data_IF_514159239718
#
_entry.id   IF_514159239718
#
_cell.length_a   1.000
_cell.length_b   1.000
_cell.length_c   1.000
_cell.angle_alpha   90.00
_cell.angle_beta   90.00
_cell.angle_gamma   90.00
#
_symmetry.space_group_name_H-M   'P 1'
#
loop_
_entity.id
_entity.type
_entity.pdbx_description
1 polymer ?
2 water ?
#
# COMPACT_ATOMS: atom_id res chain seq x y z
N UNK A 11 -9.63 -31.82 13.13
CA UNK A 11 -10.60 -30.74 12.83
C UNK A 11 -10.74 -30.55 11.32
N UNK A 12 -11.60 -31.37 10.70
CA UNK A 12 -11.94 -31.24 9.26
C UNK A 12 -13.16 -30.34 9.09
N UNK A 14 -15.12 -26.63 7.80
CA UNK A 14 -15.21 -25.84 6.58
C UNK A 14 -15.01 -24.38 6.88
N UNK A 15 -15.09 -23.56 5.84
CA UNK A 15 -14.89 -22.12 5.97
C UNK A 15 -15.78 -21.52 7.07
N UNK A 16 -17.03 -21.96 7.14
CA UNK A 16 -17.97 -21.36 8.10
C UNK A 16 -17.65 -21.77 9.53
N UNK A 17 -17.17 -22.99 9.68
CA UNK A 17 -16.72 -23.47 10.96
C UNK A 17 -15.52 -22.68 11.45
N UNK A 18 -14.57 -22.46 10.55
CA UNK A 18 -13.36 -21.70 10.88
C UNK A 18 -13.69 -20.29 11.34
N UNK A 19 -14.63 -19.66 10.63
CA UNK A 19 -15.04 -18.28 10.92
C UNK A 19 -15.83 -18.19 12.20
N UNK A 20 -16.67 -19.18 12.44
CA UNK A 20 -17.40 -19.27 13.70
C UNK A 20 -16.43 -19.51 14.86
N UNK A 21 -15.38 -20.30 14.60
CA UNK A 21 -14.32 -20.51 15.58
C UNK A 21 -13.58 -19.21 15.88
N UNK A 22 -13.35 -18.39 14.86
CA UNK A 22 -12.73 -17.08 15.09
C UNK A 22 -13.62 -16.19 15.93
N UNK A 23 -14.90 -16.13 15.57
CA UNK A 23 -15.84 -15.27 16.31
C UNK A 23 -15.94 -15.72 17.77
N UNK A 24 -16.00 -17.03 18.00
CA UNK A 24 -16.03 -17.57 19.35
C UNK A 24 -14.76 -17.21 20.13
N UNK A 25 -13.62 -17.26 19.45
CA UNK A 25 -12.34 -16.88 20.06
C UNK A 25 -12.28 -15.38 20.27
N UNK A 26 -12.88 -14.62 19.35
CA UNK A 26 -13.02 -13.18 19.52
C UNK A 26 -13.84 -12.85 20.78
N UNK A 27 -15.03 -13.45 20.92
CA UNK A 27 -15.88 -13.22 22.09
C UNK A 27 -15.24 -13.71 23.40
N UNK A 28 -14.33 -14.68 23.30
CA UNK A 28 -13.46 -15.06 24.41
C UNK A 28 -12.52 -13.91 24.76
N UNK A 29 -11.94 -13.28 23.74
CA UNK A 29 -11.05 -12.14 23.93
C UNK A 29 -11.85 -10.86 24.18
N UNK A 50 -4.67 -8.68 22.76
CA UNK A 50 -4.34 -7.79 21.65
C UNK A 50 -4.49 -8.49 20.31
N UNK A 51 -4.91 -9.77 20.35
CA UNK A 51 -5.32 -10.52 19.15
C UNK A 51 -6.81 -10.35 18.84
N UNK A 52 -7.49 -9.50 19.62
CA UNK A 52 -8.87 -9.12 19.34
C UNK A 52 -8.92 -8.21 18.11
N UNK A 53 -7.93 -7.31 18.00
CA UNK A 53 -7.84 -6.41 16.85
C UNK A 53 -7.49 -7.19 15.57
N UNK A 54 -6.67 -8.23 15.73
CA UNK A 54 -6.34 -9.14 14.63
C UNK A 54 -7.59 -9.78 14.03
N UNK A 55 -8.58 -10.05 14.90
CA UNK A 55 -9.86 -10.67 14.50
C UNK A 55 -10.91 -9.65 14.03
N UNK A 56 -10.92 -8.48 14.69
CA UNK A 56 -11.95 -7.43 14.49
C UNK A 56 -12.58 -7.39 13.08
N UNK A 57 -11.76 -7.19 12.06
CA UNK A 57 -12.24 -7.07 10.67
C UNK A 57 -12.96 -8.32 10.19
N UNK A 58 -12.45 -9.49 10.56
CA UNK A 58 -13.04 -10.75 10.09
C UNK A 58 -14.42 -10.99 10.69
N UNK A 59 -14.56 -10.78 11.99
CA UNK A 59 -15.84 -11.07 12.65
C UNK A 59 -16.95 -10.16 12.11
N UNK A 60 -16.61 -8.92 11.82
CA UNK A 60 -17.59 -7.94 11.32
C UNK A 60 -18.05 -8.31 9.90
N UNK A 61 -17.19 -8.97 9.15
CA UNK A 61 -17.53 -9.45 7.81
C UNK A 61 -18.41 -10.70 7.88
N UNK A 62 -18.00 -11.67 8.71
CA UNK A 62 -18.77 -12.90 8.90
C UNK A 62 -20.11 -12.59 9.54
N UNK A 63 -20.11 -11.74 10.59
CA UNK A 63 -21.35 -11.27 11.21
C UNK A 63 -22.25 -10.57 10.21
N UNK A 64 -21.67 -9.82 9.27
CA UNK A 64 -22.48 -9.18 8.26
C UNK A 64 -22.99 -10.18 7.22
N UNK A 65 -22.20 -11.21 6.93
CA UNK A 65 -22.62 -12.30 6.05
C UNK A 65 -23.78 -13.10 6.67
N UNK A 66 -23.71 -13.29 7.97
CA UNK A 66 -24.77 -13.98 8.68
C UNK A 66 -26.05 -13.14 8.70
N UNK A 67 -25.89 -11.82 8.76
CA UNK A 67 -27.02 -10.90 8.67
C UNK A 67 -27.68 -10.98 7.29
N UNK A 68 -26.86 -11.09 6.24
CA UNK A 68 -27.37 -11.22 4.88
C UNK A 68 -28.16 -12.53 4.75
N UNK A 69 -27.59 -13.61 5.27
CA UNK A 69 -28.21 -14.95 5.19
C UNK A 69 -29.55 -14.97 5.94
N UNK A 70 -29.63 -14.24 7.04
CA UNK A 70 -30.90 -14.07 7.73
C UNK A 70 -31.85 -13.27 6.85
N UNK A 71 -31.37 -12.17 6.28
CA UNK A 71 -32.16 -11.31 5.38
C UNK A 71 -32.79 -12.07 4.19
N UNK A 72 -32.09 -13.09 3.72
CA UNK A 72 -32.58 -13.94 2.63
C UNK A 72 -33.71 -14.85 3.14
N UNK A 73 -33.49 -15.45 4.31
CA UNK A 73 -34.52 -16.24 4.99
C UNK A 73 -35.74 -15.40 5.34
N UNK A 74 -35.52 -14.15 5.76
CA UNK A 74 -36.61 -13.20 6.06
C UNK A 74 -37.42 -12.86 4.80
N UNK A 75 -36.73 -12.60 3.69
CA UNK A 75 -37.39 -12.26 2.43
C UNK A 75 -38.18 -13.43 1.87
N UNK A 76 -37.74 -14.66 2.17
CA UNK A 76 -38.45 -15.86 1.76
C UNK A 76 -39.75 -16.07 2.54
N UNK A 77 -39.84 -15.50 3.74
CA UNK A 77 -41.08 -15.52 4.55
C UNK A 77 -42.02 -14.32 4.26
N UNK A 86 -49.90 -7.12 -2.38
CA UNK A 86 -49.94 -7.75 -3.70
C UNK A 86 -48.69 -7.43 -4.53
N UNK A 87 -48.36 -6.13 -4.61
CA UNK A 87 -47.08 -5.67 -5.16
C UNK A 87 -46.01 -5.64 -4.08
N UNK A 88 -46.40 -5.93 -2.83
CA UNK A 88 -45.44 -6.11 -1.74
C UNK A 88 -44.70 -7.44 -1.93
N UNK A 89 -45.37 -8.41 -2.56
CA UNK A 89 -44.75 -9.68 -2.93
C UNK A 89 -43.64 -9.44 -3.96
N UNK A 90 -43.94 -8.62 -4.97
CA UNK A 90 -42.95 -8.25 -5.98
C UNK A 90 -41.80 -7.42 -5.39
N UNK A 92 -40.69 -7.58 -2.12
CA UNK A 92 -39.88 -8.51 -1.33
C UNK A 92 -39.06 -9.48 -2.19
N UNK A 93 -39.57 -9.77 -3.40
CA UNK A 93 -38.86 -10.64 -4.34
C UNK A 93 -37.60 -9.95 -4.89
N UNK A 94 -37.70 -8.63 -5.07
CA UNK A 94 -36.54 -7.79 -5.41
C UNK A 94 -35.54 -7.75 -4.28
N UNK A 95 -36.03 -7.48 -3.08
CA UNK A 95 -35.18 -7.45 -1.87
C UNK A 95 -34.44 -8.77 -1.69
N UNK A 96 -35.12 -9.88 -1.99
CA UNK A 96 -34.53 -11.20 -1.91
C UNK A 96 -33.39 -11.35 -2.93
N UNK A 97 -33.66 -10.97 -4.18
CA UNK A 97 -32.63 -11.03 -5.23
C UNK A 97 -31.42 -10.22 -4.77
N UNK A 98 -31.66 -8.99 -4.31
CA UNK A 98 -30.57 -8.12 -3.80
C UNK A 98 -29.79 -8.78 -2.66
N UNK A 99 -30.50 -9.35 -1.70
CA UNK A 99 -29.84 -10.07 -0.60
C UNK A 99 -29.03 -11.27 -1.12
N UNK A 100 -29.60 -12.04 -2.04
CA UNK A 100 -28.93 -13.23 -2.58
C UNK A 100 -27.63 -12.88 -3.30
N UNK A 101 -27.64 -11.72 -3.97
CA UNK A 101 -26.48 -11.22 -4.72
C UNK A 101 -25.34 -10.81 -3.78
N UNK A 102 -25.71 -10.27 -2.63
CA UNK A 102 -24.75 -9.85 -1.61
C UNK A 102 -24.10 -11.07 -0.94
N UNK A 103 -24.89 -12.12 -0.74
CA UNK A 103 -24.35 -13.38 -0.24
C UNK A 103 -23.25 -13.88 -1.18
N UNK A 104 -23.51 -13.88 -2.48
CA UNK A 104 -22.51 -14.27 -3.48
C UNK A 104 -21.24 -13.44 -3.30
N UNK A 105 -21.43 -12.14 -3.10
CA UNK A 105 -20.30 -11.20 -2.94
C UNK A 105 -19.50 -11.47 -1.67
N UNK A 106 -20.21 -11.78 -0.58
CA UNK A 106 -19.57 -12.11 0.69
C UNK A 106 -18.94 -13.49 0.68
N UNK A 107 -19.57 -14.46 0.01
CA UNK A 107 -19.00 -15.79 -0.14
C UNK A 107 -17.58 -15.67 -0.67
N UNK A 108 -17.43 -14.88 -1.74
CA UNK A 108 -16.13 -14.60 -2.36
C UNK A 108 -15.17 -13.98 -1.35
N UNK A 109 -15.68 -13.08 -0.51
CA UNK A 109 -14.86 -12.46 0.52
C UNK A 109 -14.34 -13.47 1.54
N UNK A 110 -15.24 -14.35 2.01
CA UNK A 110 -14.97 -15.23 3.16
C UNK A 110 -13.82 -16.19 2.96
N UNK A 111 -13.78 -16.85 1.81
CA UNK A 111 -12.73 -17.84 1.54
C UNK A 111 -11.33 -17.33 1.89
N UNK A 112 -11.07 -16.05 1.60
CA UNK A 112 -9.74 -15.48 1.78
C UNK A 112 -9.44 -14.92 3.17
N UNK A 113 -10.48 -14.82 4.01
CA UNK A 113 -10.35 -14.25 5.35
C UNK A 113 -9.39 -15.04 6.22
N UNK A 114 -9.48 -16.38 6.14
CA UNK A 114 -8.67 -17.27 6.98
C UNK A 114 -7.25 -17.48 6.46
N UNK A 115 -6.88 -16.80 5.37
CA UNK A 115 -5.52 -16.91 4.85
C UNK A 115 -4.50 -16.41 5.88
N UNK A 116 -3.28 -16.95 5.84
CA UNK A 116 -2.21 -16.43 6.68
C UNK A 116 -1.78 -15.03 6.24
N UNK A 117 -1.80 -14.09 7.19
CA UNK A 117 -1.45 -12.71 6.92
C UNK A 117 0.06 -12.49 7.09
N UNK A 118 0.64 -11.77 6.13
CA UNK A 118 1.92 -11.10 6.32
C UNK A 118 1.76 -10.29 7.60
N UNK A 119 2.65 -10.50 8.58
CA UNK A 119 2.49 -9.84 9.88
C UNK A 119 2.72 -8.33 9.82
N UNK A 120 3.31 -7.86 8.72
CA UNK A 120 3.42 -6.44 8.43
C UNK A 120 2.14 -5.80 7.89
N UNK A 121 1.12 -6.58 7.57
CA UNK A 121 -0.07 -6.03 6.89
C UNK A 121 -0.76 -4.92 7.68
N UNK A 122 -0.76 -5.07 8.99
CA UNK A 122 -1.44 -4.12 9.87
C UNK A 122 -0.56 -2.93 10.30
N UNK A 123 0.59 -2.73 9.63
CA UNK A 123 1.55 -1.70 10.04
C UNK A 123 1.36 -0.42 9.28
N UNK A 124 1.78 0.70 9.88
CA UNK A 124 1.88 1.94 9.13
C UNK A 124 3.08 1.77 8.21
N UNK A 125 3.25 2.67 7.25
CA UNK A 125 4.35 2.52 6.30
C UNK A 125 5.14 3.80 6.10
N UNK A 126 6.41 3.65 5.71
CA UNK A 126 7.18 4.74 5.18
C UNK A 126 7.06 4.63 3.67
N UNK A 127 6.72 5.75 3.03
CA UNK A 127 6.54 5.84 1.59
C UNK A 127 7.63 6.71 1.00
N UNK A 128 8.29 6.25 -0.05
CA UNK A 128 9.28 7.05 -0.77
C UNK A 128 8.99 7.06 -2.25
N UNK A 129 9.05 8.23 -2.86
CA UNK A 129 8.84 8.41 -4.29
C UNK A 129 10.00 9.24 -4.85
N UNK A 130 10.60 8.80 -5.94
CA UNK A 130 11.69 9.53 -6.60
C UNK A 130 11.47 9.61 -8.11
N UNK A 131 11.57 10.80 -8.67
CA UNK A 131 11.67 10.92 -10.11
C UNK A 131 12.91 10.14 -10.55
N UNK A 132 12.71 9.16 -11.43
CA UNK A 132 13.83 8.39 -11.97
C UNK A 132 14.11 8.87 -13.40
N UNK A 133 13.93 8.02 -14.41
CA UNK A 133 14.25 8.38 -15.80
C UNK A 133 13.16 9.25 -16.43
N UNK A 134 13.57 10.30 -17.14
CA UNK A 134 12.63 11.18 -17.85
C UNK A 134 12.89 12.67 -17.69
N UNK A 135 13.67 13.03 -16.67
CA UNK A 135 14.01 14.42 -16.43
C UNK A 135 12.92 15.11 -15.64
N UNK A 136 12.61 16.34 -16.03
CA UNK A 136 11.61 17.17 -15.36
C UNK A 136 10.28 16.45 -15.30
N UNK A 137 9.90 15.82 -16.40
CA UNK A 137 8.66 15.06 -16.49
C UNK A 137 8.59 13.97 -15.45
N UNK A 138 9.72 13.36 -15.12
CA UNK A 138 9.74 12.32 -14.10
C UNK A 138 9.46 12.91 -12.72
N UNK A 139 10.00 14.09 -12.44
CA UNK A 139 9.73 14.79 -11.18
C UNK A 139 8.27 15.27 -11.07
N UNK A 140 7.73 15.82 -12.15
CA UNK A 140 6.30 16.11 -12.19
C UNK A 140 5.48 14.88 -11.79
N UNK A 141 5.74 13.75 -12.44
CA UNK A 141 4.95 12.52 -12.19
C UNK A 141 5.08 12.01 -10.77
N UNK A 142 6.30 12.11 -10.22
CA UNK A 142 6.50 11.82 -8.81
C UNK A 142 5.53 12.65 -7.95
N UNK A 143 5.37 13.91 -8.32
CA UNK A 143 4.40 14.77 -7.67
C UNK A 143 2.98 14.29 -7.87
N UNK A 144 2.68 13.84 -9.08
CA UNK A 144 1.36 13.28 -9.38
C UNK A 144 1.07 12.08 -8.51
N UNK A 145 2.04 11.18 -8.38
CA UNK A 145 1.91 10.02 -7.49
C UNK A 145 1.71 10.42 -6.03
N UNK A 146 2.41 11.47 -5.61
CA UNK A 146 2.36 11.85 -4.22
C UNK A 146 0.95 12.32 -3.95
N UNK A 147 0.43 13.16 -4.85
CA UNK A 147 -0.94 13.65 -4.75
C UNK A 147 -1.94 12.50 -4.70
N UNK A 149 -1.54 9.35 -3.65
CA UNK A 149 -1.49 8.65 -2.38
C UNK A 149 -2.01 9.52 -1.24
N UNK A 150 -1.76 10.81 -1.36
CA UNK A 150 -2.25 11.77 -0.39
C UNK A 150 -3.79 11.82 -0.44
N UNK A 151 -4.36 11.78 -1.63
CA UNK A 151 -5.81 11.73 -1.78
C UNK A 151 -6.41 10.39 -1.35
N UNK A 152 -5.72 9.31 -1.68
CA UNK A 152 -6.12 7.97 -1.26
C UNK A 152 -6.08 7.90 0.24
N UNK A 153 -4.98 8.36 0.83
CA UNK A 153 -4.86 8.32 2.28
C UNK A 153 -5.99 9.09 2.95
N UNK A 154 -6.33 10.26 2.41
CA UNK A 154 -7.54 10.98 2.86
C UNK A 154 -8.76 10.05 2.81
N UNK A 155 -9.08 9.55 1.61
CA UNK A 155 -10.18 8.58 1.42
C UNK A 155 -10.17 7.47 2.47
N UNK A 156 -9.02 6.86 2.72
CA UNK A 156 -8.95 5.74 3.67
C UNK A 156 -8.99 6.15 5.14
N UNK A 157 -9.04 7.45 5.41
CA UNK A 157 -9.05 7.95 6.78
C UNK A 157 -7.69 7.94 7.44
N UNK A 158 -6.61 7.74 6.66
CA UNK A 158 -5.26 7.70 7.20
C UNK A 158 -4.65 9.09 7.39
N UNK A 159 -3.58 9.12 8.20
CA UNK A 159 -2.71 10.27 8.35
C UNK A 159 -1.55 10.14 7.37
N UNK A 160 -1.25 11.23 6.67
CA UNK A 160 -0.20 11.27 5.68
C UNK A 160 0.73 12.42 6.05
N UNK A 161 1.85 12.12 6.70
CA UNK A 161 2.87 13.13 7.00
C UNK A 161 3.96 13.09 5.93
N UNK A 162 4.22 14.20 5.27
CA UNK A 162 5.43 14.28 4.46
C UNK A 162 6.58 14.59 5.41
N UNK A 164 10.12 14.46 4.68
CA UNK A 164 10.96 15.37 3.94
C UNK A 164 10.72 15.23 2.46
N UNK A 165 10.97 16.32 1.75
CA UNK A 165 10.75 16.33 0.32
C UNK A 165 11.70 17.32 -0.34
N UNK A 166 12.03 17.01 -1.58
CA UNK A 166 13.09 17.68 -2.29
C UNK A 166 12.54 18.08 -3.67
N UNK A 167 12.27 19.38 -3.84
CA UNK A 167 11.71 19.93 -5.07
C UNK A 167 12.82 20.27 -6.07
N UNK A 168 12.46 20.35 -7.36
CA UNK A 168 13.42 20.71 -8.43
C UNK A 168 13.33 22.17 -8.84
N UNK A 169 12.51 22.93 -8.14
CA UNK A 169 12.40 24.38 -8.40
C UNK A 169 11.71 24.72 -9.71
N UNK A 170 10.88 23.81 -10.21
CA UNK A 170 10.03 24.14 -11.35
C UNK A 170 8.76 23.26 -11.33
N UNK A 171 8.25 23.06 -10.10
CA UNK A 171 7.01 22.34 -9.86
C UNK A 171 7.15 20.83 -9.72
N UNK A 172 8.39 20.35 -9.67
CA UNK A 172 8.64 18.91 -9.70
C UNK A 172 9.30 18.42 -8.43
N UNK A 173 9.11 17.13 -8.18
CA UNK A 173 9.52 16.49 -6.94
C UNK A 173 10.70 15.55 -7.18
N UNK A 174 11.89 15.95 -6.75
CA UNK A 174 13.10 15.13 -6.93
C UNK A 174 12.94 13.84 -6.12
N UNK A 175 12.66 13.97 -4.83
CA UNK A 175 12.12 12.87 -4.03
C UNK A 175 11.30 13.32 -2.84
N UNK A 176 10.50 12.41 -2.33
CA UNK A 176 9.74 12.65 -1.12
C UNK A 176 9.76 11.38 -0.27
N UNK A 177 9.75 11.56 1.04
CA UNK A 177 9.55 10.46 1.98
C UNK A 177 8.41 10.89 2.87
N UNK A 178 7.49 9.98 3.09
CA UNK A 178 6.32 10.30 3.88
C UNK A 178 6.07 9.13 4.74
N UNK A 180 2.74 7.08 6.24
CA UNK A 180 1.30 6.89 6.17
C UNK A 180 0.88 5.93 7.28
N UNK A 181 -0.04 6.40 8.12
CA UNK A 181 -0.47 5.71 9.31
C UNK A 181 -2.00 5.56 9.39
N UNK A 182 -2.43 4.47 10.01
CA UNK A 182 -3.85 4.13 10.14
C UNK A 182 -4.05 2.63 10.20
N UNK A 183 -5.29 2.19 9.96
CA UNK A 183 -5.62 0.76 9.99
C UNK A 183 -5.02 0.03 8.79
N UNK A 184 -4.22 -1.00 9.06
CA UNK A 184 -3.60 -1.85 8.05
C UNK A 184 -3.09 -1.18 6.76
N UNK A 185 -2.27 -0.17 6.89
CA UNK A 185 -1.91 0.65 5.74
C UNK A 185 -1.04 -0.13 4.76
N UNK A 186 -0.16 -0.97 5.29
CA UNK A 186 0.73 -1.77 4.46
C UNK A 186 -0.04 -2.83 3.67
N UNK A 187 -1.06 -3.40 4.29
CA UNK A 187 -1.93 -4.38 3.62
C UNK A 187 -2.49 -3.86 2.31
N UNK A 188 -2.57 -2.53 2.18
CA UNK A 188 -3.13 -1.89 0.99
C UNK A 188 -2.10 -1.28 0.09
N UNK A 189 -0.99 -0.82 0.64
CA UNK A 189 0.00 -0.07 -0.15
C UNK A 189 1.25 -0.85 -0.53
N UNK A 190 1.32 -2.07 -0.05
CA UNK A 190 2.49 -2.86 -0.27
C UNK A 190 2.78 -3.11 -1.73
N UNK A 191 1.76 -3.08 -2.57
CA UNK A 191 1.91 -3.36 -4.00
C UNK A 191 2.40 -2.14 -4.77
N UNK A 192 2.49 -0.96 -4.13
CA UNK A 192 2.96 0.23 -4.85
C UNK A 192 4.45 0.24 -5.05
N UNK A 193 5.20 -0.63 -4.38
CA UNK A 193 6.64 -0.67 -4.58
C UNK A 193 6.99 -1.08 -6.00
N UNK A 194 7.64 -0.19 -6.72
CA UNK A 194 8.24 -0.53 -8.00
C UNK A 194 8.36 0.72 -8.85
N UNK A 195 8.54 0.51 -10.15
CA UNK A 195 8.72 1.58 -11.12
C UNK A 195 7.40 1.84 -11.79
N UNK A 196 6.99 3.11 -11.82
CA UNK A 196 5.70 3.53 -12.32
C UNK A 196 5.97 4.38 -13.53
N UNK A 197 5.57 3.88 -14.69
CA UNK A 197 5.88 4.55 -15.96
C UNK A 197 4.78 5.51 -16.34
N UNK A 198 5.15 6.73 -16.69
CA UNK A 198 4.16 7.68 -17.24
C UNK A 198 4.40 7.85 -18.74
N UNK A 199 3.32 7.94 -19.52
CA UNK A 199 3.37 8.30 -20.95
C UNK A 199 2.39 9.47 -21.17
N UNK A 200 2.91 10.61 -21.56
CA UNK A 200 2.08 11.76 -21.72
C UNK A 200 2.81 12.78 -22.52
N UNK A 201 2.04 13.73 -23.05
CA UNK A 201 2.58 14.82 -23.84
C UNK A 201 2.87 15.89 -22.81
N UNK A 202 4.16 16.18 -22.58
CA UNK A 202 4.55 17.24 -21.65
C UNK A 202 3.85 18.55 -21.96
N UNK A 203 3.58 19.35 -20.95
CA UNK A 203 2.94 20.66 -21.16
C UNK A 203 3.85 21.57 -22.00
N UNK A 204 5.15 21.35 -21.88
CA UNK A 204 6.16 22.03 -22.67
C UNK A 204 6.17 21.67 -24.15
N UNK A 205 5.63 20.51 -24.51
CA UNK A 205 5.71 19.94 -25.86
C UNK A 205 4.63 20.52 -26.77
N UNK A 206 5.04 20.99 -27.95
CA UNK A 206 4.12 21.57 -28.91
C UNK A 206 3.72 20.61 -30.04
N UNK A 207 4.52 19.54 -30.23
CA UNK A 207 4.40 18.69 -31.41
C UNK A 207 3.65 17.39 -31.17
N UNK A 208 3.09 17.24 -29.97
CA UNK A 208 2.24 16.11 -29.68
C UNK A 208 2.98 14.82 -29.37
N UNK A 209 4.29 14.94 -29.15
CA UNK A 209 5.09 13.78 -28.85
C UNK A 209 4.85 13.33 -27.43
N UNK A 210 4.66 12.04 -27.27
CA UNK A 210 4.44 11.43 -25.99
C UNK A 210 5.78 11.13 -25.39
N UNK A 211 6.06 11.70 -24.21
CA UNK A 211 7.29 11.41 -23.49
C UNK A 211 6.97 10.37 -22.45
N UNK A 212 7.88 9.40 -22.32
CA UNK A 212 7.82 8.35 -21.33
C UNK A 212 8.79 8.64 -20.18
N UNK A 213 8.28 8.65 -18.96
CA UNK A 213 9.13 8.80 -17.77
C UNK A 213 8.78 7.77 -16.70
N UNK A 214 9.65 7.69 -15.72
CA UNK A 214 9.48 6.80 -14.59
C UNK A 214 9.75 7.53 -13.28
N UNK A 215 8.91 7.21 -12.30
CA UNK A 215 9.14 7.51 -10.92
C UNK A 215 9.08 6.18 -10.18
N UNK A 216 9.94 6.02 -9.19
CA UNK A 216 10.00 4.80 -8.38
C UNK A 216 9.26 5.00 -7.06
N UNK A 217 8.60 3.95 -6.61
CA UNK A 217 7.92 4.05 -5.33
C UNK A 217 8.45 2.91 -4.50
N UNK A 218 8.75 3.19 -3.24
CA UNK A 218 9.07 2.15 -2.28
C UNK A 218 8.16 2.35 -1.07
N UNK A 219 7.50 1.28 -0.66
CA UNK A 219 6.65 1.24 0.53
C UNK A 219 7.24 0.18 1.46
N UNK A 221 7.18 -1.25 5.71
CA UNK A 221 6.51 -1.11 7.01
C UNK A 221 7.32 -0.24 7.96
N UNK A 222 6.63 0.50 8.80
CA UNK A 222 7.25 1.22 9.90
C UNK A 222 7.81 0.18 10.87
N UNK A 223 9.04 0.40 11.30
CA UNK A 223 9.72 -0.50 12.24
C UNK A 223 9.97 0.25 13.55
N UNK A 224 9.47 -0.30 14.66
CA UNK A 224 9.63 0.32 15.98
C UNK A 224 11.05 0.08 16.47
N UNK A 225 11.63 1.05 17.17
CA UNK A 225 12.98 0.88 17.70
C UNK A 225 13.07 -0.45 18.44
N UNK A 226 12.09 -0.68 19.31
CA UNK A 226 11.93 -1.95 20.03
C UNK A 226 12.12 -3.18 19.13
N UNK A 227 11.52 -3.17 17.94
CA UNK A 227 11.48 -4.34 17.06
C UNK A 227 12.77 -4.61 16.31
N UNK A 228 13.60 -3.58 16.14
CA UNK A 228 14.80 -3.69 15.33
C UNK A 228 15.92 -2.80 15.88
N UNK A 229 16.76 -3.38 16.72
CA UNK A 229 17.79 -2.59 17.35
C UNK A 229 19.03 -2.51 16.47
N UNK A 230 19.64 -1.33 16.51
CA UNK A 230 20.82 -1.05 15.73
C UNK A 230 21.84 -0.50 16.67
N UNK A 231 22.98 -1.17 16.71
CA UNK A 231 24.11 -0.77 17.51
C UNK A 231 24.68 0.54 16.93
N UNK A 232 24.83 1.57 17.78
CA UNK A 232 25.41 2.80 17.28
C UNK A 232 26.78 2.60 16.66
N UNK A 233 27.51 1.57 17.09
CA UNK A 233 28.80 1.27 16.47
C UNK A 233 28.65 1.11 14.96
N UNK A 234 27.48 0.60 14.55
CA UNK A 234 27.11 0.48 13.14
C UNK A 234 26.52 1.75 12.48
N UNK A 235 26.54 2.87 13.19
CA UNK A 235 26.06 4.14 12.64
C UNK A 235 27.11 5.21 12.58
N UNK A 236 27.06 5.98 11.50
CA UNK A 236 27.69 7.27 11.47
C UNK A 236 26.60 8.33 11.54
N UNK A 237 26.65 9.19 12.56
CA UNK A 237 25.72 10.31 12.68
C UNK A 237 26.45 11.63 12.56
N UNK A 238 26.25 12.29 11.43
CA UNK A 238 26.79 13.60 11.20
C UNK A 238 25.73 14.63 11.54
N UNK A 239 26.11 15.59 12.38
CA UNK A 239 25.27 16.75 12.68
C UNK A 239 25.92 17.97 12.05
N UNK A 240 25.17 18.71 11.23
CA UNK A 240 25.72 19.83 10.45
C UNK A 240 24.66 20.92 10.18
N UNK A 241 25.13 22.11 9.77
CA UNK A 241 24.25 23.22 9.38
C UNK A 241 23.88 23.01 7.90
N UNK A 242 22.58 23.03 7.60
CA UNK A 242 22.09 22.74 6.25
C UNK A 242 22.83 23.49 5.14
N UNK A 252 24.49 29.25 16.79
CA UNK A 252 23.37 28.29 16.67
C UNK A 252 23.83 26.84 16.78
N UNK A 253 22.89 25.98 17.18
CA UNK A 253 23.11 24.54 17.26
C UNK A 253 22.89 23.99 15.84
N UNK A 254 23.82 23.15 15.37
CA UNK A 254 23.63 22.50 14.08
C UNK A 254 22.49 21.51 14.28
N UNK A 255 21.56 21.48 13.32
CA UNK A 255 20.33 20.71 13.50
C UNK A 255 19.99 19.78 12.36
N UNK A 256 20.79 19.82 11.29
CA UNK A 256 20.61 18.91 10.18
C UNK A 256 21.38 17.64 10.50
N UNK A 257 20.78 16.50 10.21
CA UNK A 257 21.29 15.22 10.67
C UNK A 257 21.35 14.24 9.52
N UNK A 258 22.55 13.72 9.26
CA UNK A 258 22.79 12.61 8.34
C UNK A 258 23.16 11.38 9.16
N UNK A 259 22.44 10.30 8.93
CA UNK A 259 22.73 9.02 9.56
C UNK A 259 23.05 8.08 8.44
N UNK A 260 24.20 7.43 8.53
CA UNK A 260 24.59 6.37 7.61
C UNK A 260 24.74 5.06 8.39
N UNK A 261 24.00 4.03 7.97
CA UNK A 261 24.13 2.68 8.53
C UNK A 261 25.29 2.01 7.82
N UNK A 262 26.38 1.82 8.55
CA UNK A 262 27.64 1.51 7.94
C UNK A 262 27.67 0.15 7.30
N UNK A 263 27.07 -0.88 7.93
CA UNK A 263 27.11 -2.20 7.28
C UNK A 263 26.41 -2.27 5.93
N UNK A 264 25.46 -1.39 5.66
CA UNK A 264 24.74 -1.40 4.41
C UNK A 264 25.00 -0.18 3.52
N UNK A 265 25.66 0.83 4.08
CA UNK A 265 25.79 2.15 3.44
C UNK A 265 24.44 2.80 3.14
N UNK A 266 23.41 2.45 3.89
CA UNK A 266 22.14 3.14 3.79
C UNK A 266 22.29 4.48 4.54
N UNK A 267 21.92 5.57 3.84
CA UNK A 267 22.09 6.93 4.30
C UNK A 267 20.77 7.66 4.32
N UNK A 268 20.54 8.45 5.37
CA UNK A 268 19.37 9.31 5.42
C UNK A 268 19.82 10.66 5.90
N UNK A 269 19.22 11.70 5.34
CA UNK A 269 19.52 13.09 5.67
C UNK A 269 18.20 13.81 5.97
N UNK A 271 16.70 17.51 7.52
CA UNK A 271 17.03 18.88 7.89
C UNK A 271 15.82 19.78 8.11
N UNK A 272 14.63 19.38 7.67
CA UNK A 272 13.46 20.26 7.74
C UNK A 272 13.17 20.80 9.15
N UNK A 273 13.32 19.96 10.18
CA UNK A 273 12.90 20.31 11.54
C UNK A 273 13.80 21.34 12.23
N UNK A 274 13.22 22.06 13.21
CA UNK A 274 13.95 23.11 13.92
C UNK A 274 14.93 22.60 14.95
N UNK A 275 14.87 21.31 15.32
CA UNK A 275 15.84 20.76 16.27
C UNK A 275 16.54 19.54 15.71
N UNK A 276 17.76 19.36 16.18
CA UNK A 276 18.58 18.20 15.90
C UNK A 276 17.87 16.92 16.27
N UNK A 277 17.30 16.89 17.48
CA UNK A 277 16.54 15.74 17.96
C UNK A 277 15.43 15.35 16.98
N UNK A 278 14.64 16.32 16.55
CA UNK A 278 13.55 16.05 15.61
C UNK A 278 14.08 15.49 14.29
N UNK A 279 15.15 16.07 13.77
CA UNK A 279 15.69 15.58 12.52
C UNK A 279 16.33 14.23 12.72
N UNK A 280 17.03 14.03 13.83
CA UNK A 280 17.60 12.74 14.13
C UNK A 280 16.56 11.63 14.18
N UNK A 281 15.48 11.87 14.92
CA UNK A 281 14.43 10.87 15.11
C UNK A 281 13.76 10.47 13.80
N UNK A 282 13.46 11.46 12.96
CA UNK A 282 12.88 11.22 11.65
C UNK A 282 13.84 10.41 10.80
N UNK A 283 15.11 10.77 10.87
CA UNK A 283 16.12 10.08 10.09
C UNK A 283 16.25 8.63 10.55
N UNK A 285 13.87 6.71 12.02
CA UNK A 285 12.69 5.92 11.63
C UNK A 285 12.90 5.36 10.23
N UNK A 286 13.47 6.21 9.39
CA UNK A 286 13.67 5.88 8.01
C UNK A 286 14.84 4.89 7.83
N UNK A 287 15.97 5.07 8.52
CA UNK A 287 17.06 4.10 8.39
C UNK A 287 16.62 2.74 8.93
N UNK A 288 15.89 2.73 10.03
CA UNK A 288 15.41 1.49 10.62
C UNK A 288 14.55 0.74 9.63
N UNK A 289 13.58 1.43 9.06
CA UNK A 289 12.74 0.86 8.02
C UNK A 289 13.54 0.32 6.81
N UNK A 290 14.51 1.10 6.36
CA UNK A 290 15.28 0.80 5.17
C UNK A 290 16.21 -0.35 5.40
N UNK A 291 16.81 -0.39 6.58
CA UNK A 291 17.71 -1.47 6.93
C UNK A 291 16.95 -2.76 7.17
N UNK A 292 15.81 -2.69 7.87
CA UNK A 292 15.04 -3.89 8.10
C UNK A 292 14.53 -4.44 6.77
N UNK A 293 14.18 -3.53 5.88
CA UNK A 293 13.68 -3.89 4.57
C UNK A 293 14.79 -4.47 3.71
N UNK A 294 15.95 -3.83 3.74
CA UNK A 294 17.13 -4.35 3.06
C UNK A 294 17.27 -5.83 3.35
N UNK A 295 17.31 -6.19 4.63
CA UNK A 295 17.56 -7.56 5.03
C UNK A 295 16.37 -8.49 4.84
N UNK A 296 15.16 -8.00 5.05
CA UNK A 296 13.97 -8.81 4.75
C UNK A 296 13.95 -9.21 3.29
N UNK A 297 14.44 -8.31 2.44
CA UNK A 297 14.55 -8.57 1.01
C UNK A 297 15.58 -9.65 0.69
N UNK A 298 16.73 -9.65 1.37
CA UNK A 298 17.70 -10.71 1.09
C UNK A 298 17.12 -12.06 1.55
N UNK A 299 16.32 -12.04 2.61
CA UNK A 299 15.82 -13.28 3.19
C UNK A 299 14.70 -13.85 2.34
N UNK A 300 13.95 -12.96 1.71
CA UNK A 300 12.96 -13.34 0.70
C UNK A 300 13.68 -14.03 -0.45
N UNK A 301 14.78 -13.40 -0.89
CA UNK A 301 15.55 -13.87 -2.04
C UNK A 301 16.23 -15.22 -1.81
N UNK A 302 16.70 -15.45 -0.59
CA UNK A 302 17.22 -16.77 -0.18
C UNK A 302 16.14 -17.84 -0.30
N UNK A 303 14.90 -17.49 0.03
CA UNK A 303 13.80 -18.46 0.04
C UNK A 303 13.06 -18.56 -1.32
N UNK A 304 13.73 -18.20 -2.41
CA UNK A 304 13.28 -18.56 -3.77
C UNK A 304 13.61 -20.04 -4.05
N UNK A 305 13.10 -20.54 -5.17
CA UNK A 305 13.25 -21.95 -5.58
C UNK A 305 12.20 -22.84 -4.94
N UNK A 310 3.45 -14.36 -3.92
CA UNK A 310 3.84 -12.96 -4.03
C UNK A 310 3.51 -12.44 -5.43
N UNK A 311 2.82 -11.30 -5.49
CA UNK A 311 2.39 -10.70 -6.76
C UNK A 311 3.50 -9.84 -7.34
N UNK A 312 3.78 -10.05 -8.62
CA UNK A 312 4.90 -9.42 -9.30
C UNK A 312 6.14 -10.25 -9.14
N UNK A 313 7.30 -9.65 -9.41
CA UNK A 313 8.61 -10.29 -9.21
C UNK A 313 9.04 -10.18 -7.75
N UNK A 314 8.66 -9.08 -7.10
CA UNK A 314 9.28 -8.66 -5.85
C UNK A 314 10.50 -7.76 -6.11
N UNK A 315 10.91 -7.65 -7.39
CA UNK A 315 11.96 -6.73 -7.80
C UNK A 315 11.38 -5.33 -7.89
N UNK A 316 12.01 -4.37 -7.20
CA UNK A 316 11.42 -3.05 -6.98
C UNK A 316 11.88 -2.05 -8.01
N UNK A 317 12.74 -2.50 -8.91
CA UNK A 317 13.11 -1.77 -10.11
C UNK A 317 12.19 -2.15 -11.28
N UNK A 318 11.43 -3.23 -11.14
CA UNK A 318 10.55 -3.67 -12.19
C UNK A 318 9.43 -2.64 -12.36
N UNK A 319 9.18 -2.28 -13.61
CA UNK A 319 8.00 -1.54 -13.99
C UNK A 319 6.80 -2.39 -13.65
N UNK A 320 6.05 -1.94 -12.68
CA UNK A 320 4.84 -2.62 -12.26
C UNK A 320 3.63 -1.99 -12.90
N UNK A 321 3.72 -0.71 -13.25
CA UNK A 321 2.54 -0.03 -13.69
C UNK A 321 2.82 1.04 -14.72
N UNK A 322 1.86 1.21 -15.64
CA UNK A 322 1.94 2.26 -16.65
C UNK A 322 0.70 3.12 -16.65
N UNK A 323 0.92 4.43 -16.73
CA UNK A 323 -0.12 5.46 -16.64
C UNK A 323 -0.07 6.20 -17.93
N UNK A 324 -1.00 5.92 -18.86
CA UNK A 324 -0.97 6.58 -20.19
C UNK A 324 -2.08 7.65 -20.30
N UNK A 325 -1.66 8.90 -20.31
CA UNK A 325 -2.57 10.04 -20.30
C UNK A 325 -3.42 10.13 -21.56
N UNK A 326 -2.80 9.95 -22.75
CA UNK A 326 -3.57 10.00 -23.98
C UNK A 326 -4.78 9.07 -23.98
N UNK A 327 -4.62 7.92 -23.35
CA UNK A 327 -5.64 6.90 -23.35
C UNK A 327 -6.41 6.87 -22.05
N UNK A 328 -6.16 7.86 -21.18
CA UNK A 328 -6.74 7.81 -19.83
C UNK A 328 -6.60 6.43 -19.20
N UNK A 329 -5.47 5.79 -19.43
CA UNK A 329 -5.30 4.38 -19.04
C UNK A 329 -4.31 4.17 -17.87
N UNK A 330 -4.69 3.35 -16.91
CA UNK A 330 -3.73 2.77 -15.99
C UNK A 330 -3.71 1.28 -16.21
N UNK A 331 -2.50 0.76 -16.41
CA UNK A 331 -2.27 -0.67 -16.51
C UNK A 331 -1.40 -1.14 -15.36
N UNK A 332 -1.75 -2.25 -14.73
CA UNK A 332 -0.86 -2.85 -13.76
C UNK A 332 -0.36 -4.09 -14.43
N UNK A 333 0.95 -4.13 -14.68
CA UNK A 333 1.54 -5.16 -15.50
C UNK A 333 1.64 -6.50 -14.80
N UNK A 334 1.41 -6.51 -13.50
CA UNK A 334 1.57 -7.75 -12.74
C UNK A 334 0.37 -8.64 -12.83
N UNK A 335 -0.79 -8.07 -13.12
CA UNK A 335 -2.03 -8.82 -13.05
C UNK A 335 -2.89 -8.60 -14.28
N UNK A 336 -2.26 -8.19 -15.39
CA UNK A 336 -2.97 -7.97 -16.64
C UNK A 336 -4.21 -7.09 -16.53
N UNK A 337 -4.15 -6.04 -15.74
CA UNK A 337 -5.33 -5.21 -15.53
C UNK A 337 -5.10 -3.91 -16.23
N UNK A 338 -6.03 -3.53 -17.11
CA UNK A 338 -6.02 -2.18 -17.68
C UNK A 338 -7.38 -1.58 -17.46
N UNK A 339 -7.39 -0.36 -16.93
CA UNK A 339 -8.59 0.39 -16.66
C UNK A 339 -8.45 1.74 -17.34
N UNK A 340 -9.51 2.19 -18.00
CA UNK A 340 -9.57 3.53 -18.56
C UNK A 340 -10.14 4.47 -17.52
N UNK A 341 -9.37 4.66 -16.46
CA UNK A 341 -9.78 5.43 -15.30
C UNK A 341 -8.65 6.27 -14.68
N UNK A 342 -7.62 6.55 -15.45
CA UNK A 342 -6.45 7.24 -14.94
C UNK A 342 -6.79 8.57 -14.29
N UNK A 343 -7.65 9.34 -14.94
CA UNK A 343 -8.11 10.56 -14.30
C UNK A 343 -8.51 10.33 -12.84
N UNK A 344 -9.34 9.33 -12.56
CA UNK A 344 -9.89 9.15 -11.21
C UNK A 344 -8.93 8.42 -10.27
N UNK A 345 -8.04 7.61 -10.85
CA UNK A 345 -6.99 6.93 -10.10
C UNK A 345 -5.96 7.92 -9.59
N UNK A 346 -5.45 8.78 -10.47
CA UNK A 346 -4.53 9.84 -10.06
C UNK A 346 -5.14 10.83 -9.06
N UNK A 347 -6.46 10.94 -9.05
CA UNK A 347 -7.15 11.78 -8.06
C UNK A 347 -7.31 11.05 -6.72
N UNK A 348 -6.87 9.80 -6.62
CA UNK A 348 -6.86 9.07 -5.37
C UNK A 348 -7.83 7.89 -5.32
N UNK A 349 -8.61 7.66 -6.37
CA UNK A 349 -9.57 6.55 -6.33
C UNK A 349 -8.81 5.32 -6.84
N UNK A 350 -8.04 4.73 -5.94
CA UNK A 350 -7.06 3.71 -6.29
C UNK A 350 -7.46 2.30 -5.79
N UNK A 351 -8.57 2.24 -5.07
CA UNK A 351 -9.14 1.02 -4.50
C UNK A 351 -9.44 -0.08 -5.50
N UNK A 352 -9.98 0.30 -6.65
CA UNK A 352 -10.30 -0.65 -7.68
C UNK A 352 -9.00 -1.36 -8.10
N UNK A 353 -7.94 -0.58 -8.30
CA UNK A 353 -6.65 -1.16 -8.63
C UNK A 353 -6.08 -2.02 -7.50
N UNK A 354 -6.17 -1.52 -6.27
CA UNK A 354 -5.61 -2.23 -5.12
C UNK A 354 -6.41 -3.46 -4.79
N UNK A 355 -7.73 -3.39 -4.86
CA UNK A 355 -8.56 -4.59 -4.60
C UNK A 355 -8.30 -5.68 -5.65
N UNK A 356 -8.03 -5.28 -6.89
CA UNK A 356 -7.65 -6.22 -7.93
C UNK A 356 -6.39 -6.98 -7.52
N UNK A 357 -5.35 -6.23 -7.12
CA UNK A 357 -4.06 -6.79 -6.70
C UNK A 357 -4.20 -7.71 -5.49
N UNK A 358 -4.92 -7.25 -4.48
CA UNK A 358 -5.21 -8.06 -3.26
C UNK A 358 -5.87 -9.38 -3.63
N UNK A 359 -6.82 -9.33 -4.55
CA UNK A 359 -7.55 -10.52 -4.97
C UNK A 359 -6.67 -11.47 -5.75
N UNK A 360 -5.89 -10.93 -6.68
CA UNK A 360 -4.92 -11.72 -7.41
C UNK A 360 -3.98 -12.49 -6.45
N UNK A 361 -3.50 -11.80 -5.42
CA UNK A 361 -2.55 -12.31 -4.46
C UNK A 361 -3.22 -13.36 -3.58
N UNK A 362 -4.44 -13.07 -3.17
CA UNK A 362 -5.20 -13.96 -2.32
C UNK A 362 -5.60 -15.19 -3.10
N UNK A 363 -5.94 -15.02 -4.37
CA UNK A 363 -6.24 -16.20 -5.21
C UNK A 363 -5.00 -17.08 -5.37
N UNK A 364 -3.86 -16.45 -5.64
CA UNK A 364 -2.56 -17.11 -5.72
C UNK A 364 -2.31 -17.88 -4.42
N UNK A 365 -2.36 -17.18 -3.30
CA UNK A 365 -2.08 -17.78 -1.97
C UNK A 365 -3.02 -18.93 -1.62
N UNK A 366 -4.29 -18.79 -1.99
CA UNK A 366 -5.29 -19.82 -1.75
C UNK A 366 -5.01 -21.08 -2.58
N UNK A 367 -4.66 -20.88 -3.84
CA UNK A 367 -4.40 -22.00 -4.76
C UNK A 367 -3.17 -22.79 -4.34
N UNK A 368 -2.08 -22.08 -4.02
CA UNK A 368 -0.84 -22.71 -3.53
C UNK A 368 -1.05 -23.39 -2.17
N UNK A 369 -2.07 -22.96 -1.43
CA UNK A 369 -2.48 -23.65 -0.20
C UNK A 369 -3.41 -24.82 -0.53
N UNK A 370 -3.03 -25.65 -1.50
CA UNK A 370 -3.75 -26.88 -1.83
C UNK A 370 -2.77 -28.00 -2.21
#
# INVERSE_FOLDING_TARGET
MGSDKIHHHHHHXNIYDQLQAVEDRYEELGELLSDPDVVSDTKRFXELSREEANSRETVAVYREYKQVVQNIADAQEXIKDASGDPELEEXAKEELKNSKVAKEEYEEKLRFLLLPKDPNDDKNIILEIRGAAGGDEAALFAGDLLNXYQKYAENQGWKFEVXEASANGVGGLKEVVAXVSGQSVYSKLKYESGAHRVQRVPVTESQGRVHTSTATVLVXPEVEEVEYEIDPKDLRVDIYHASGAGGQNVNKVATAVRIIHLPTNIKVEXQEERTQQKNRDKAXKIIRARVADHFAQIAQDEQDAERKSTVGTGDRSERIRTYNFPQNRVTDHRIGLTLQKLDSILSGKLDEVIDALILYDQTQKLEELNK
#
